data_IF_564203118615
#
_entry.id   IF_564203118615
#
_cell.length_a   1.000
_cell.length_b   1.000
_cell.length_c   1.000
_cell.angle_alpha   90.00
_cell.angle_beta   90.00
_cell.angle_gamma   90.00
#
_symmetry.space_group_name_H-M   'P 1'
#
loop_
_entity.id
_entity.type
_entity.pdbx_description
1 polymer ?
#
# COMPACT_ATOMS: atom_id res chain seq x y z
N UNK A 1 -0.32 -1.06 -16.09
CA UNK A 1 0.03 -0.50 -14.73
C UNK A 1 1.90 -0.72 -13.89
N UNK A 2 2.55 0.35 -13.62
CA UNK A 2 3.48 0.15 -12.67
C UNK A 2 3.59 -0.45 -11.49
N UNK A 3 3.91 -1.62 -10.77
CA UNK A 3 3.80 -1.83 -9.13
C UNK A 3 3.76 -0.60 -8.64
N UNK A 4 3.94 0.11 -8.97
CA UNK A 4 3.92 1.52 -7.98
C UNK A 4 2.88 1.89 -8.09
N UNK A 5 1.91 2.39 -9.37
CA UNK A 5 0.48 2.40 -9.65
C UNK A 5 -0.29 1.51 -8.69
N UNK A 6 0.03 0.16 -8.85
CA UNK A 6 -0.58 -1.72 -8.56
C UNK A 6 -1.05 -1.15 -6.99
N UNK A 7 0.52 -0.57 -6.64
CA UNK A 7 0.40 -0.59 -4.58
C UNK A 7 0.01 0.62 -4.27
N UNK A 8 -0.52 1.88 -4.99
CA UNK A 8 -0.98 3.02 -4.95
C UNK A 8 -2.69 2.49 -4.92
N UNK A 9 -3.08 2.02 -5.98
CA UNK A 9 -4.30 2.05 -6.00
C UNK A 9 -4.48 0.98 -5.55
N UNK A 10 -4.33 -0.37 -5.41
CA UNK A 10 -4.59 -1.53 -3.53
C UNK A 10 -4.47 -0.25 -2.39
N UNK A 11 -3.92 0.10 -2.01
CA UNK A 11 -3.94 1.19 -0.58
C UNK A 11 -5.13 1.87 -0.60
N UNK A 12 -5.67 2.67 -1.53
CA UNK A 12 -6.57 3.66 -1.73
C UNK A 12 -7.87 2.78 -1.66
N UNK A 13 -8.17 1.51 -2.57
CA UNK A 13 -9.16 0.54 -2.29
C UNK A 13 -9.42 0.45 -0.76
N UNK A 14 -8.32 0.16 -0.03
CA UNK A 14 -8.24 0.10 1.23
C UNK A 14 -8.75 1.02 2.60
N UNK A 15 -9.25 2.05 1.27
CA UNK A 15 -9.52 3.14 2.65
C UNK A 15 -8.05 4.17 3.88
N UNK A 16 -6.86 3.67 2.82
CA UNK A 16 -5.74 3.62 3.96
C UNK A 16 -5.18 5.28 3.02
N UNK A 17 -4.88 5.88 4.07
CA UNK A 17 -3.80 6.67 3.60
C UNK A 17 -2.44 6.33 4.05
N UNK A 18 -1.38 6.80 2.99
CA UNK A 18 0.29 6.22 2.99
C UNK A 18 0.60 6.45 4.32
N UNK A 19 0.15 7.33 5.25
CA UNK A 19 0.90 7.98 6.96
C UNK A 19 0.22 6.21 7.59
N UNK A 20 -1.50 5.85 6.96
CA UNK A 20 -2.00 4.63 7.84
C UNK A 20 -1.19 3.50 7.33
N UNK A 21 -0.87 3.03 6.07
CA UNK A 21 -0.55 1.92 5.62
C UNK A 21 0.89 1.89 6.16
N UNK A 22 1.93 3.08 6.19
CA UNK A 22 2.79 2.62 6.58
C UNK A 22 3.17 2.29 8.02
N UNK A 23 2.04 3.42 8.91
CA UNK A 23 2.34 3.16 10.49
C UNK A 23 1.59 1.40 10.69
N UNK A 24 0.52 0.96 10.13
CA UNK A 24 -0.17 -0.16 10.51
C UNK A 24 1.31 -1.79 10.22
N UNK A 25 1.88 -1.31 9.06
CA UNK A 25 2.85 -2.41 8.58
C UNK A 25 4.25 -2.60 8.98
N UNK A 26 4.14 -1.29 10.02
CA UNK A 26 5.76 -1.08 10.28
C UNK A 26 7.24 -0.29 9.75
N UNK A 27 6.27 0.21 8.53
CA UNK A 27 7.56 0.58 7.41
C UNK A 27 7.32 2.05 8.58
N UNK A 28 8.51 2.52 7.57
CA UNK A 28 9.07 4.39 7.35
C UNK A 28 8.27 4.61 6.22
N UNK A 29 7.52 6.03 6.53
CA UNK A 29 6.69 6.69 5.86
C UNK A 29 7.40 6.99 4.32
N UNK A 30 8.40 7.25 4.58
CA UNK A 30 9.33 7.75 3.05
C UNK A 30 9.91 6.52 2.35
N UNK A 31 9.86 5.19 3.19
CA UNK A 31 9.89 4.00 2.41
C UNK A 31 8.73 3.67 1.89
N UNK A 32 7.14 3.87 2.50
CA UNK A 32 6.12 3.68 1.70
C UNK A 32 5.85 4.54 0.35
N UNK A 33 5.74 5.96 0.76
CA UNK A 33 6.49 7.13 -0.49
C UNK A 33 7.10 6.36 -1.85
N UNK A 34 8.20 6.14 -1.55
CA UNK A 34 9.15 5.69 -2.51
C UNK A 34 8.75 4.20 -2.87
N UNK A 35 7.97 3.75 -2.35
CA UNK A 35 7.21 2.68 -3.00
C UNK A 35 6.52 2.96 -3.82
N UNK A 36 5.76 3.55 -3.80
CA UNK A 36 4.28 4.58 -4.85
C UNK A 36 5.16 5.39 -5.89
N UNK A 37 6.60 6.07 -5.61
CA UNK A 37 6.54 7.27 -6.34
C UNK A 37 7.18 6.06 -7.94
N UNK A 38 6.05 6.33 -9.29
CA UNK A 38 6.75 6.03 -10.51
C UNK A 38 7.48 7.01 -11.07
N UNK A 39 8.27 7.87 -10.38
CA UNK A 39 9.48 8.50 -10.56
C UNK A 39 10.49 8.18 -10.49
N UNK A 40 11.82 8.80 -10.86
CA UNK A 40 13.45 8.32 -11.43
C UNK A 40 13.50 7.68 -9.32
N UNK A 41 12.88 8.47 -8.13
CA UNK A 41 13.30 7.72 -6.80
C UNK A 41 12.39 7.02 -6.75
N UNK A 42 11.60 5.96 -7.56
CA UNK A 42 10.60 5.31 -7.19
C UNK A 42 11.45 3.65 -6.75
N UNK A 43 11.10 3.12 -6.01
CA UNK A 43 11.64 1.70 -5.66
C UNK A 43 10.88 0.56 -5.64
N UNK A 44 11.18 -0.64 -6.38
CA UNK A 44 10.45 -1.36 -6.45
C UNK A 44 9.73 -1.75 -5.26
N UNK A 45 7.83 -1.76 -4.63
CA UNK A 45 7.80 -1.92 -3.46
C UNK A 45 8.05 -3.95 -3.87
N UNK A 46 8.17 -4.11 -2.50
CA UNK A 46 8.25 -5.77 -1.85
C UNK A 46 6.63 -6.67 -2.14
N UNK A 47 6.66 -7.62 -2.47
CA UNK A 47 5.37 -8.49 -2.46
C UNK A 47 4.46 -8.25 -1.30
N UNK A 48 5.22 -8.32 -0.36
CA UNK A 48 4.59 -8.34 1.26
C UNK A 48 3.67 -7.44 1.65
N UNK A 49 3.94 -5.94 0.94
CA UNK A 49 3.59 -4.96 0.78
C UNK A 49 1.71 -5.30 -0.02
N UNK A 50 2.08 -5.87 -1.20
CA UNK A 50 0.31 -6.35 -1.61
C UNK A 50 0.11 -7.17 -0.54
N UNK A 51 0.94 -8.18 -0.32
CA UNK A 51 0.07 -9.27 0.25
C UNK A 51 -0.82 -9.07 1.57
N UNK A 52 -0.56 -7.85 2.35
CA UNK A 52 -0.98 -7.22 3.96
C UNK A 52 -2.05 -6.70 2.96
N UNK A 53 -1.86 -5.03 1.83
CA UNK A 53 -3.13 -4.69 1.31
C UNK A 53 -4.37 -5.80 1.19
N UNK A 54 -3.88 -6.74 0.98
CA UNK A 54 -4.77 -8.25 0.34
C UNK A 54 -5.98 -8.64 1.65
N UNK A 55 -4.90 -8.40 2.81
CA UNK A 55 -5.49 -9.50 3.75
C UNK A 55 -6.19 -8.27 5.18
N UNK A 56 -5.64 -7.10 4.25
CA UNK A 56 -6.26 -5.93 5.20
C UNK A 56 -7.67 -5.74 4.66
N UNK A 57 -7.61 -5.66 3.39
CA UNK A 57 -8.87 -5.71 2.54
C UNK A 57 -10.12 -6.79 2.81
N UNK A 58 -9.26 -8.21 3.29
CA UNK A 58 -10.21 -9.05 3.70
C UNK A 58 -10.61 -9.11 4.87
N UNK A 59 -9.86 -8.55 5.85
CA UNK A 59 -10.27 -8.26 7.31
C UNK A 59 -11.61 -7.46 7.64
N UNK A 60 -11.19 -6.07 7.05
CA UNK A 60 -12.53 -4.76 6.89
C UNK A 60 -12.88 -4.58 5.92
N UNK A 61 -13.14 -5.42 5.15
CA UNK A 61 -13.86 -5.46 3.86
C UNK A 61 -15.05 -6.45 3.75
N UNK A 62 -15.18 -7.46 5.12
CA UNK A 62 -16.45 -7.66 5.54
C UNK A 62 -17.62 -7.49 6.38
N UNK A 63 -16.87 -6.02 6.72
CA UNK A 63 -18.00 -5.02 7.36
C UNK A 63 -18.49 -3.74 6.39
N UNK A 64 -19.13 -3.84 5.49
CA UNK A 64 -19.81 -2.86 4.65
C UNK A 64 -21.24 -3.03 4.19
N UNK A 65 -22.34 -2.98 4.40
CA UNK A 65 -23.78 -3.44 4.38
C UNK A 65 -24.21 -3.71 2.62
#
# INVERSE_FOLDING_TARGET
MTRQQELREARQKSGLSMAEAARLTGTPYRTWQTWEDDGPSGRRPPGLAFAWLELYAKLHGQESP
#
